data_IF_321851533490
#
_entry.id   IF_321851533490
#
_cell.length_a   1.000
_cell.length_b   1.000
_cell.length_c   1.000
_cell.angle_alpha   90.00
_cell.angle_beta   90.00
_cell.angle_gamma   90.00
#
_symmetry.space_group_name_H-M   'P 1'
#
loop_
_entity.id
_entity.type
_entity.pdbx_description
1 polymer ?
#
# COMPACT_ATOMS: atom_id res chain seq x y z
N UNK A 1 -0.41 38.40 -21.11
CA UNK A 1 0.72 37.73 -19.73
C UNK A 1 1.41 38.89 -19.57
N UNK A 2 1.81 38.94 -18.02
CA UNK A 2 2.96 40.00 -17.80
C UNK A 2 4.39 39.34 -17.65
N UNK A 3 4.95 39.07 -18.74
CA UNK A 3 6.42 38.64 -18.21
C UNK A 3 7.14 38.61 -16.84
N UNK A 4 7.21 37.90 -16.23
CA UNK A 4 7.86 37.33 -14.81
C UNK A 4 9.43 38.07 -15.60
N UNK A 5 10.31 39.03 -14.57
CA UNK A 5 11.58 39.34 -14.28
C UNK A 5 12.05 38.39 -14.09
N UNK A 6 13.81 38.37 -14.69
CA UNK A 6 14.73 37.37 -14.13
C UNK A 6 14.89 37.29 -12.69
N UNK A 7 14.62 37.90 -11.97
CA UNK A 7 14.29 38.04 -10.36
C UNK A 7 13.40 37.35 -9.58
N UNK A 8 12.18 38.05 -10.25
CA UNK A 8 11.13 37.08 -10.10
C UNK A 8 10.77 35.94 -10.67
N UNK A 9 11.55 34.93 -11.78
CA UNK A 9 11.47 34.01 -11.87
C UNK A 9 12.42 32.85 -11.35
N UNK A 10 13.64 33.23 -10.51
CA UNK A 10 14.46 32.82 -9.88
C UNK A 10 14.13 32.64 -8.55
N UNK A 11 13.47 33.60 -7.65
CA UNK A 11 12.88 33.75 -6.52
C UNK A 11 11.92 32.76 -6.70
N UNK A 12 10.51 32.17 -7.48
CA UNK A 12 9.68 31.58 -8.12
C UNK A 12 10.13 29.87 -7.99
N UNK A 13 11.38 29.59 -8.52
CA UNK A 13 11.67 28.76 -8.82
C UNK A 13 12.58 28.17 -7.41
N UNK A 14 13.18 29.35 -6.87
CA UNK A 14 13.81 29.06 -5.40
C UNK A 14 12.37 28.23 -4.54
N UNK A 15 11.41 28.97 -4.30
CA UNK A 15 10.27 28.84 -3.39
C UNK A 15 9.54 27.30 -4.11
N UNK A 16 9.67 26.93 -5.18
CA UNK A 16 9.28 25.62 -5.87
C UNK A 16 10.09 24.65 -5.67
N UNK A 17 11.45 24.92 -5.70
CA UNK A 17 12.41 23.41 -5.41
C UNK A 17 12.64 23.81 -3.86
N UNK A 18 12.21 24.70 -2.51
CA UNK A 18 12.17 24.45 -1.19
C UNK A 18 10.51 23.19 -1.16
N UNK A 19 9.71 23.99 -1.62
CA UNK A 19 8.36 23.06 -1.41
C UNK A 19 8.57 21.68 -1.34
N UNK A 20 9.63 21.50 -3.16
CA UNK A 20 9.24 20.20 -3.68
C UNK A 20 10.65 19.06 -2.75
N UNK A 21 11.66 19.85 -2.47
CA UNK A 21 12.48 19.31 -1.45
C UNK A 21 11.83 19.27 -0.63
N UNK A 22 10.68 19.04 0.39
CA UNK A 22 10.18 18.61 1.50
C UNK A 22 9.41 17.61 1.54
N UNK A 23 8.65 17.44 0.10
CA UNK A 23 8.20 15.97 -0.18
C UNK A 23 9.33 14.84 0.39
N UNK A 24 10.94 14.88 -0.46
CA UNK A 24 11.37 13.87 -0.32
C UNK A 24 11.83 13.55 0.89
N UNK A 25 11.57 14.36 1.75
CA UNK A 25 11.76 14.33 3.36
C UNK A 25 10.40 13.54 4.20
N UNK A 26 9.67 13.85 3.63
CA UNK A 26 8.66 13.27 4.28
C UNK A 26 8.42 11.71 3.59
N UNK A 27 8.78 11.25 2.73
CA UNK A 27 8.88 9.95 2.21
C UNK A 27 9.73 9.17 2.62
N UNK A 28 11.24 10.11 3.24
CA UNK A 28 11.92 9.58 4.39
C UNK A 28 11.88 9.13 5.90
N UNK A 29 11.14 10.48 6.31
CA UNK A 29 10.18 10.52 7.32
C UNK A 29 8.95 9.07 7.50
N UNK A 30 8.27 9.15 6.92
CA UNK A 30 7.35 8.01 6.47
C UNK A 30 7.75 6.45 6.69
N UNK A 31 8.83 6.59 5.98
CA UNK A 31 9.59 4.48 5.80
C UNK A 31 10.47 4.79 7.21
N UNK A 32 10.86 6.01 7.57
CA UNK A 32 11.71 5.81 8.99
C UNK A 32 10.95 5.82 10.06
N UNK A 33 9.28 6.15 9.90
CA UNK A 33 8.50 5.98 11.12
C UNK A 33 7.74 4.43 11.12
N UNK A 34 7.42 4.14 9.41
CA UNK A 34 7.08 2.87 9.55
C UNK A 34 8.21 1.49 9.66
N UNK A 35 9.21 1.90 9.41
CA UNK A 35 10.81 1.03 10.13
C UNK A 35 10.39 0.71 12.22
N UNK A 36 10.48 1.95 12.21
CA UNK A 36 10.38 2.12 13.95
C UNK A 36 9.34 1.34 14.35
N UNK A 37 8.28 1.40 13.50
CA UNK A 37 6.84 0.86 14.41
C UNK A 37 7.20 -1.28 13.66
N UNK A 38 8.24 -1.70 12.80
CA UNK A 38 8.44 -2.80 12.74
C UNK A 38 9.52 -3.16 13.74
N UNK A 39 10.59 -2.27 13.87
CA UNK A 39 11.37 -2.57 15.68
C UNK A 39 10.81 -2.84 16.59
N UNK A 40 9.52 -2.27 16.84
CA UNK A 40 9.04 -2.52 18.20
C UNK A 40 8.03 -3.61 18.26
N UNK A 41 7.89 -4.46 17.11
CA UNK A 41 7.06 -5.63 16.70
C UNK A 41 7.85 -6.77 17.33
N UNK A 42 7.53 -7.27 18.81
CA UNK A 42 8.04 -8.43 19.72
C UNK A 42 8.63 -9.90 18.09
N UNK A 43 9.85 -10.58 19.00
CA UNK A 43 10.29 -11.38 17.84
C UNK A 43 9.67 -12.45 16.72
N UNK A 44 9.32 -11.47 15.33
CA UNK A 44 8.33 -12.54 14.36
C UNK A 44 8.31 -14.22 14.24
N UNK A 45 7.24 -14.42 14.40
CA UNK A 45 7.81 -15.96 13.68
C UNK A 45 7.53 -16.14 12.61
N UNK A 46 8.18 -17.18 12.09
CA UNK A 46 7.88 -17.62 10.60
C UNK A 46 6.75 -17.72 10.25
N UNK A 47 5.69 -17.20 9.20
CA UNK A 47 4.77 -17.07 8.35
C UNK A 47 3.73 -16.09 8.70
N UNK A 48 3.87 -15.33 9.89
CA UNK A 48 2.73 -14.48 10.78
C UNK A 48 3.15 -12.94 9.12
N UNK A 49 3.14 -13.07 8.73
CA UNK A 49 3.09 -11.61 8.04
C UNK A 49 4.35 -10.62 8.17
N UNK A 50 5.54 -10.53 8.54
CA UNK A 50 6.56 -9.63 8.85
C UNK A 50 7.78 -9.80 7.78
N UNK A 51 8.61 -8.78 7.92
CA UNK A 51 9.39 -8.49 7.33
C UNK A 51 10.52 -9.46 6.49
N UNK A 52 10.45 -10.78 7.54
CA UNK A 52 11.49 -11.92 6.66
C UNK A 52 10.65 -12.65 6.18
N UNK A 53 8.98 -12.62 5.67
CA UNK A 53 8.50 -13.67 5.46
C UNK A 53 8.36 -13.17 3.67
N UNK A 54 8.24 -11.49 3.43
CA UNK A 54 8.26 -11.17 2.14
C UNK A 54 9.24 -11.09 1.03
N UNK A 55 9.04 -11.13 -0.17
CA UNK A 55 9.90 -12.25 -1.31
C UNK A 55 10.90 -10.75 -1.06
N UNK A 56 12.30 -11.30 -1.51
CA UNK A 56 12.82 -10.10 -1.70
C UNK A 56 13.95 -10.28 -2.99
N UNK A 57 13.80 -11.43 -3.45
CA UNK A 57 14.59 -11.76 -4.72
C UNK A 57 14.24 -11.30 -5.77
N UNK A 58 14.07 -10.19 -5.90
CA UNK A 58 14.00 -8.95 -7.48
C UNK A 58 14.86 -9.74 -8.55
N UNK A 59 15.74 -10.76 -8.54
CA UNK A 59 16.45 -11.43 -10.00
C UNK A 59 15.69 -12.61 -9.97
N UNK A 60 15.08 -13.13 -9.23
CA UNK A 60 13.99 -14.10 -9.94
C UNK A 60 13.10 -13.99 -11.23
N UNK A 61 13.31 -14.82 -11.82
CA UNK A 61 12.25 -14.51 -13.59
C UNK A 61 11.20 -14.70 -12.72
N UNK A 62 9.91 -14.02 -12.98
CA UNK A 62 8.25 -14.21 -12.97
C UNK A 62 8.20 -15.63 -13.75
N UNK A 63 8.75 -16.25 -15.13
CA UNK A 63 8.37 -17.16 -15.09
C UNK A 63 8.92 -18.10 -14.83
N UNK A 64 9.67 -18.19 -13.71
CA UNK A 64 9.97 -19.49 -12.95
C UNK A 64 9.13 -19.78 -11.33
N UNK A 65 8.84 -18.55 -11.08
CA UNK A 65 8.44 -18.54 -10.00
C UNK A 65 6.82 -19.86 -10.06
N UNK A 66 7.04 -20.26 -8.74
CA UNK A 66 5.57 -21.50 -8.41
C UNK A 66 4.98 -20.19 -7.45
N UNK A 67 4.15 -19.71 -7.94
CA UNK A 67 2.95 -19.50 -7.06
C UNK A 67 1.62 -20.18 -6.49
N UNK A 68 1.48 -19.71 -5.60
CA UNK A 68 -0.17 -20.13 -4.85
C UNK A 68 -0.60 -19.11 -4.17
N UNK A 69 -1.93 -19.17 -4.15
CA UNK A 69 -3.04 -18.34 -3.42
C UNK A 69 -3.64 -18.47 -2.31
N UNK A 70 -2.80 -18.06 -0.79
CA UNK A 70 -3.36 -18.34 0.61
C UNK A 70 -4.46 -17.30 1.24
N UNK A 71 -5.44 -18.05 1.47
CA UNK A 71 -6.05 -16.99 2.54
C UNK A 71 -5.40 -16.85 4.01
N UNK A 72 -5.34 -15.37 4.41
CA UNK A 72 -4.39 -14.67 5.65
C UNK A 72 -5.71 -14.50 6.70
N UNK A 73 -5.45 -14.65 7.88
CA UNK A 73 -5.98 -14.72 8.65
C UNK A 73 -6.01 -12.43 9.12
N UNK A 74 -6.96 -12.28 10.11
CA UNK A 74 -6.86 -11.03 10.30
C UNK A 74 -4.71 -10.40 10.68
N UNK A 75 -4.85 -11.08 11.70
CA UNK A 75 -3.49 -10.64 12.47
C UNK A 75 -2.46 -10.67 11.37
N UNK A 76 -1.98 -11.68 10.88
CA UNK A 76 -1.16 -11.87 9.60
C UNK A 76 -1.67 -10.71 8.46
N UNK A 77 -2.40 -10.89 8.11
CA UNK A 77 -3.13 -9.52 7.22
C UNK A 77 -2.37 -8.18 7.52
N UNK A 78 -3.02 -7.50 8.97
CA UNK A 78 -2.62 -6.49 9.63
C UNK A 78 -1.14 -6.15 9.40
N UNK A 79 -0.59 -7.60 10.08
CA UNK A 79 1.05 -7.21 9.98
C UNK A 79 1.56 -6.77 8.50
N UNK A 80 1.51 -7.49 7.60
CA UNK A 80 1.88 -7.57 5.70
C UNK A 80 1.72 -5.91 5.62
N UNK A 81 0.17 -5.50 5.87
CA UNK A 81 0.08 -4.48 5.78
C UNK A 81 0.28 -3.43 5.92
N UNK A 82 0.19 -3.60 7.16
CA UNK A 82 1.51 -2.01 7.97
C UNK A 82 2.94 -2.20 7.40
N UNK A 83 3.62 -2.88 6.72
CA UNK A 83 4.66 -3.02 5.96
C UNK A 83 4.81 -2.35 4.73
N UNK A 84 3.36 -2.11 3.66
CA UNK A 84 3.25 -1.87 2.39
C UNK A 84 3.48 -0.71 2.93
N UNK A 85 3.79 0.51 1.57
CA UNK A 85 4.08 1.97 1.98
C UNK A 85 3.11 2.65 0.84
N UNK A 86 2.36 1.87 0.24
CA UNK A 86 1.46 2.00 -0.90
C UNK A 86 -0.03 1.90 -0.34
N UNK A 87 -0.43 0.91 1.05
CA UNK A 87 -1.70 1.10 1.50
C UNK A 87 -1.25 1.60 2.89
N UNK A 88 -3.00 2.40 3.18
CA UNK A 88 -3.11 2.86 4.82
C UNK A 88 -4.46 1.62 5.12
N UNK A 89 -3.99 1.19 6.40
CA UNK A 89 -5.23 0.73 7.10
C UNK A 89 -6.32 1.20 6.95
N UNK A 90 -7.44 1.11 6.37
CA UNK A 90 -8.49 1.80 5.86
C UNK A 90 -9.27 1.39 7.38
N UNK A 91 -10.48 2.12 7.79
CA UNK A 91 -11.02 1.81 8.77
C UNK A 91 -11.87 0.63 8.08
N UNK A 92 -12.42 -0.35 9.09
CA UNK A 92 -13.49 -1.57 8.58
C UNK A 92 -14.81 -1.42 7.91
N UNK A 93 -14.88 -1.53 6.84
CA UNK A 93 -15.99 -1.64 5.66
C UNK A 93 -17.15 -2.33 6.42
N UNK A 94 -18.06 -2.62 6.59
CA UNK A 94 -18.94 -3.25 6.98
C UNK A 94 -19.57 -4.29 6.17
N UNK A 95 -19.03 -5.66 6.51
CA UNK A 95 -19.65 -7.11 5.45
C UNK A 95 -18.37 -7.31 5.76
N UNK A 96 -18.50 -8.86 4.63
CA UNK A 96 -17.36 -9.91 4.33
C UNK A 96 -16.17 -9.22 3.58
N UNK A 97 -14.94 -9.96 4.08
CA UNK A 97 -13.88 -9.28 3.54
C UNK A 97 -13.00 -10.55 3.53
N UNK A 98 -12.58 -11.25 1.83
CA UNK A 98 -11.28 -12.49 1.72
C UNK A 98 -10.57 -11.96 1.93
N UNK A 99 -8.99 -11.86 2.80
CA UNK A 99 -8.02 -11.27 2.43
C UNK A 99 -7.24 -12.63 2.07
N UNK A 100 -6.50 -12.01 0.98
CA UNK A 100 -5.79 -13.35 0.23
C UNK A 100 -4.22 -12.50 -0.13
N UNK A 101 -3.13 -13.91 0.23
CA UNK A 101 -2.20 -13.14 -0.44
C UNK A 101 -1.19 -14.33 -1.26
N UNK A 102 -0.11 -13.46 -1.98
CA UNK A 102 0.30 -14.45 -3.05
C UNK A 102 1.59 -15.13 -2.72
N UNK A 103 1.71 -16.32 -2.54
CA UNK A 103 2.94 -16.90 -1.89
C UNK A 103 4.25 -17.44 -3.08
N UNK A 104 5.17 -17.55 -3.15
CA UNK A 104 6.00 -17.82 -3.88
C UNK A 104 6.68 -19.31 -2.80
N UNK A 105 6.15 -20.76 -3.43
CA UNK A 105 6.07 -22.17 -3.11
C UNK A 105 7.76 -22.29 -2.41
N UNK A 106 8.56 -21.97 -3.21
CA UNK A 106 9.94 -22.45 -3.06
C UNK A 106 10.62 -22.01 -2.05
N UNK A 107 10.39 -20.41 -1.51
CA UNK A 107 10.58 -19.40 -0.76
C UNK A 107 9.90 -19.52 0.57
N UNK A 108 8.75 -19.33 0.42
CA UNK A 108 7.54 -19.84 1.27
C UNK A 108 7.29 -18.08 1.30
N UNK A 109 7.67 -17.26 0.34
CA UNK A 109 7.60 -15.81 1.02
C UNK A 109 6.65 -15.23 0.30
N UNK A 110 5.94 -14.06 0.29
CA UNK A 110 4.49 -13.45 0.28
C UNK A 110 4.78 -12.46 -0.93
N UNK A 111 4.62 -12.27 -2.05
CA UNK A 111 4.86 -12.19 -3.15
C UNK A 111 3.66 -10.46 -3.86
N UNK A 112 2.87 -11.03 -2.97
CA UNK A 112 1.66 -9.89 -3.03
C UNK A 112 0.25 -9.83 -2.35
N UNK A 113 -0.93 -9.17 -2.44
CA UNK A 113 -1.92 -9.11 -1.61
C UNK A 113 -2.83 -8.61 -2.34
N UNK A 114 -4.07 -9.19 -1.58
CA UNK A 114 -5.15 -8.96 -2.65
C UNK A 114 -6.55 -9.06 -1.28
N UNK A 115 -7.44 -7.81 -1.46
CA UNK A 115 -8.80 -7.95 -0.43
C UNK A 115 -9.90 -7.70 -1.27
N UNK A 116 -10.84 -8.92 -1.60
CA UNK A 116 -12.21 -8.27 -1.70
C UNK A 116 -12.69 -8.33 -0.97
N UNK A 117 -14.03 -7.19 -1.06
CA UNK A 117 -14.95 -6.96 0.26
C UNK A 117 -16.36 -6.80 -0.26
N UNK A 118 -16.94 -7.11 0.32
CA UNK A 118 -18.55 -6.58 -0.20
C UNK A 118 -18.70 -5.33 -0.64
N UNK A 119 -19.54 -5.03 -1.56
CA UNK A 119 -19.60 -3.82 -2.35
C UNK A 119 -20.31 -3.20 -1.47
N UNK A 120 -19.36 -1.56 -1.42
CA UNK A 120 -20.26 -1.01 -0.79
C UNK A 120 -21.71 -0.14 -1.36
N UNK A 121 -22.62 -0.52 -0.24
CA UNK A 121 -24.26 -0.57 -0.26
C UNK A 121 -24.39 0.95 -1.32
N UNK A 122 -23.59 2.40 -1.05
CA UNK A 122 -24.00 3.30 -1.86
C UNK A 122 -22.63 3.69 -2.91
N UNK A 123 -22.79 3.39 -4.16
CA UNK A 123 -21.97 4.07 -4.98
C UNK A 123 -22.69 4.61 -6.36
N UNK A 124 -22.44 6.14 -6.58
CA UNK A 124 -22.82 6.72 -7.24
C UNK A 124 -22.86 6.59 -8.72
N UNK A 125 -21.44 5.87 -8.95
CA UNK A 125 -21.13 5.80 -10.12
C UNK A 125 -21.56 4.52 -10.79
N UNK A 126 -21.56 3.87 -9.70
CA UNK A 126 -22.23 2.30 -10.03
C UNK A 126 -23.40 2.23 -10.48
N UNK A 127 -24.20 3.20 -9.30
CA UNK A 127 -26.43 3.33 -9.00
C UNK A 127 -26.32 4.03 -10.69
N UNK A 128 -25.31 4.91 -11.19
CA UNK A 128 -25.80 5.47 -12.59
C UNK A 128 -25.99 4.64 -13.79
N UNK A 129 -24.92 3.54 -13.69
CA UNK A 129 -24.09 2.60 -14.83
C UNK A 129 -25.78 1.36 -14.60
N UNK A 130 -25.81 1.00 -13.55
CA UNK A 130 -26.71 0.03 -13.46
C UNK A 130 -28.25 0.34 -13.13
N UNK A 131 -28.69 1.96 -14.25
CA UNK A 131 -29.84 2.60 -14.10
C UNK A 131 -30.66 3.12 -13.11
N UNK A 132 -30.11 4.04 -12.52
CA UNK A 132 -30.43 4.73 -11.15
C UNK A 132 -31.14 3.96 -9.75
N UNK A 133 -30.69 3.19 -9.46
CA UNK A 133 -30.93 2.72 -8.14
C UNK A 133 -31.29 3.54 -7.40
N UNK A 134 -32.35 3.83 -6.41
CA UNK A 134 -32.64 4.85 -5.62
C UNK A 134 -31.18 5.01 -4.35
N UNK A 135 -31.26 6.17 -4.42
CA UNK A 135 -30.02 6.18 -2.52
C UNK A 135 -30.56 6.20 -1.63
N UNK A 136 -30.42 4.66 -0.81
CA UNK A 136 -31.18 4.26 -0.05
C UNK A 136 -30.60 5.47 1.72
#
# INVERSE_FOLDING_TARGET
>A
MKNLTKEQALHCAGVFNDYFGQFNRIDEYMRDQKMAQIETIAQPLPGMGFDSDMFDDFTMSPEVMDLEVVELDNNTWDNCINMISSHSNMVSIPGKALKLAVKEKNTNKYVGFMRFGSPVINCKPRNILLGNVPDL
#
